data_IF_127017699043
#
_entry.id   IF_127017699043
#
_cell.length_a   1.000
_cell.length_b   1.000
_cell.length_c   1.000
_cell.angle_alpha   90.00
_cell.angle_beta   90.00
_cell.angle_gamma   90.00
#
_symmetry.space_group_name_H-M   'P 1'
#
loop_
_entity.id
_entity.type
_entity.pdbx_description
1 polymer ?
#
# COMPACT_ATOMS: atom_id res chain seq x y z
N UNK A 1 -11.56 -5.57 30.20
CA UNK A 1 -11.04 -4.93 29.13
C UNK A 1 -10.83 -5.70 27.86
N UNK A 2 -10.99 -6.93 26.73
CA UNK A 2 -10.74 -7.08 25.63
C UNK A 2 -9.76 -6.05 25.58
N UNK A 3 -8.59 -6.66 24.95
CA UNK A 3 -7.39 -5.93 24.87
C UNK A 3 -7.37 -5.88 23.23
N UNK A 4 -7.44 -4.54 22.38
CA UNK A 4 -7.62 -4.01 21.15
C UNK A 4 -6.39 -4.38 20.55
N UNK A 5 -5.86 -5.50 20.06
CA UNK A 5 -4.82 -6.31 19.41
C UNK A 5 -3.92 -5.48 18.48
N UNK A 6 -5.23 -5.18 17.80
CA UNK A 6 -5.15 -4.69 15.88
C UNK A 6 -4.92 -3.23 16.19
N UNK A 7 -5.45 -2.31 16.71
CA UNK A 7 -5.11 -1.16 17.60
C UNK A 7 -3.48 -0.81 17.83
N UNK A 8 -3.09 -1.91 19.06
CA UNK A 8 -1.91 -1.97 19.30
C UNK A 8 -1.10 -2.24 18.14
N UNK A 9 -0.94 -3.28 17.07
CA UNK A 9 -0.29 -3.56 16.25
C UNK A 9 0.01 -3.11 15.26
N UNK A 10 -1.08 -1.89 14.83
CA UNK A 10 -0.87 -0.75 13.92
C UNK A 10 -0.13 0.66 14.22
N UNK A 11 -0.45 0.85 16.33
CA UNK A 11 0.37 1.90 16.52
C UNK A 11 1.72 1.44 16.64
N UNK A 12 2.12 0.34 16.98
CA UNK A 12 3.38 -0.51 17.73
C UNK A 12 4.09 -0.45 16.44
N UNK A 13 3.63 -0.88 15.59
CA UNK A 13 4.43 -1.60 14.04
C UNK A 13 4.74 0.66 13.46
N UNK A 14 4.34 1.15 13.80
CA UNK A 14 4.20 2.14 13.13
C UNK A 14 5.58 3.35 14.24
N UNK A 15 5.72 2.95 15.43
CA UNK A 15 6.58 3.80 16.53
C UNK A 15 7.37 2.71 15.99
N UNK A 16 7.89 1.43 15.83
CA UNK A 16 8.93 0.54 16.01
C UNK A 16 9.90 1.12 14.45
N UNK A 17 8.65 1.34 13.43
CA UNK A 17 9.46 2.05 12.14
C UNK A 17 10.12 3.45 12.58
N UNK A 18 9.52 4.14 13.12
CA UNK A 18 9.52 5.88 13.75
C UNK A 18 11.26 5.62 14.22
N UNK A 19 11.34 4.90 15.20
CA UNK A 19 12.23 4.12 16.50
C UNK A 19 13.30 3.92 16.20
N UNK A 20 13.27 3.13 14.83
CA UNK A 20 14.40 2.70 14.04
C UNK A 20 15.19 3.78 13.59
N UNK A 21 15.16 5.44 13.51
CA UNK A 21 15.58 6.08 13.38
C UNK A 21 16.98 6.87 14.22
N UNK A 22 16.96 6.41 15.45
CA UNK A 22 17.61 5.65 16.78
C UNK A 22 18.68 4.94 16.78
N UNK A 23 18.62 4.09 15.95
CA UNK A 23 19.50 3.15 15.58
C UNK A 23 20.28 3.04 14.01
N UNK A 24 21.73 2.23 14.68
CA UNK A 24 22.52 2.46 13.25
C UNK A 24 22.20 1.30 11.83
N UNK A 25 21.98 1.91 11.01
CA UNK A 25 21.46 1.02 9.84
C UNK A 25 22.77 0.66 9.31
N UNK A 26 23.50 1.28 8.92
CA UNK A 26 24.67 0.24 8.32
C UNK A 26 26.33 0.59 8.71
N UNK A 27 26.72 -0.27 8.84
CA UNK A 27 28.67 -0.57 9.35
C UNK A 27 29.22 -1.05 8.56
N UNK A 28 30.34 -0.54 8.73
CA UNK A 28 31.78 -1.25 8.09
C UNK A 28 31.99 -2.56 8.84
N UNK A 29 32.40 -3.46 8.30
CA UNK A 29 33.23 -4.60 9.08
C UNK A 29 34.33 -4.22 9.33
N UNK A 30 34.77 -4.60 10.47
CA UNK A 30 36.46 -4.41 10.98
C UNK A 30 36.85 -5.06 10.29
N UNK A 31 38.11 -5.01 9.19
CA UNK A 31 38.60 -6.03 8.68
C UNK A 31 39.99 -5.93 9.75
N UNK A 32 40.45 -7.15 9.93
CA UNK A 32 41.68 -8.07 11.15
C UNK A 32 42.61 -7.13 11.27
N UNK A 33 43.15 -5.80 10.69
CA UNK A 33 44.02 -5.15 10.44
C UNK A 33 43.58 -3.89 10.77
N UNK A 34 43.72 -3.13 12.13
CA UNK A 34 42.90 -2.02 12.97
C UNK A 34 43.53 -0.51 12.32
N UNK A 35 43.56 -0.22 10.74
CA UNK A 35 43.69 0.95 10.04
C UNK A 35 41.96 1.87 9.88
N UNK A 36 41.10 1.24 10.49
CA UNK A 36 40.13 2.42 10.59
C UNK A 36 39.05 1.78 11.64
N UNK A 37 38.69 2.95 12.06
CA UNK A 37 37.72 3.11 12.92
C UNK A 37 36.34 2.20 12.53
N UNK A 38 35.72 1.52 13.29
CA UNK A 38 34.18 1.08 12.22
C UNK A 38 33.14 2.40 12.40
N UNK A 39 32.92 2.95 11.17
CA UNK A 39 32.28 4.01 10.73
C UNK A 39 31.11 3.04 10.76
N UNK A 40 29.79 3.55 11.19
CA UNK A 40 28.23 3.42 11.74
C UNK A 40 27.65 4.87 10.87
N UNK A 41 27.04 4.40 10.23
CA UNK A 41 25.50 5.48 9.60
C UNK A 41 24.66 5.11 10.78
N UNK A 42 24.08 5.89 11.37
CA UNK A 42 22.92 5.96 12.38
C UNK A 42 21.72 6.41 11.48
N UNK A 43 20.28 6.08 11.74
CA UNK A 43 19.66 6.89 11.06
C UNK A 43 19.21 8.37 11.04
N UNK A 44 19.72 8.85 11.97
CA UNK A 44 19.88 10.97 12.32
C UNK A 44 20.61 11.55 11.19
N UNK A 45 21.71 10.42 10.55
CA UNK A 45 23.05 10.74 10.18
C UNK A 45 22.68 11.01 8.50
N UNK A 46 21.48 9.85 8.19
CA UNK A 46 21.07 9.82 7.08
C UNK A 46 19.61 10.16 6.68
N UNK A 47 19.65 10.14 5.17
CA UNK A 47 18.18 10.79 4.40
C UNK A 47 17.74 9.72 4.57
N UNK A 48 17.84 7.95 4.76
CA UNK A 48 16.90 7.15 4.53
C UNK A 48 16.36 6.63 6.55
N UNK A 49 16.97 7.35 6.91
CA UNK A 49 16.07 7.46 8.59
C UNK A 49 15.17 8.26 8.74
N UNK A 50 14.95 9.36 8.15
CA UNK A 50 14.44 10.58 7.54
C UNK A 50 13.12 10.03 7.25
N UNK A 51 13.17 9.19 5.92
CA UNK A 51 12.35 8.60 4.95
C UNK A 51 11.44 8.07 5.93
N UNK A 52 12.35 6.65 6.78
CA UNK A 52 11.79 5.82 7.37
C UNK A 52 10.41 6.31 8.59
N UNK A 53 11.33 7.48 9.38
CA UNK A 53 10.59 7.67 10.35
C UNK A 53 9.12 8.47 9.90
N UNK A 54 9.37 9.44 8.47
CA UNK A 54 8.18 10.08 8.09
C UNK A 54 7.00 9.53 7.42
N UNK A 55 7.71 7.98 6.79
CA UNK A 55 6.55 7.03 6.53
C UNK A 55 5.96 6.78 7.66
N UNK A 56 6.82 6.18 8.64
CA UNK A 56 6.35 5.50 10.27
C UNK A 56 5.30 6.61 10.60
N UNK A 57 5.05 8.06 10.75
CA UNK A 57 4.50 8.88 11.18
C UNK A 57 3.12 8.85 10.15
N UNK A 58 3.42 8.81 8.94
CA UNK A 58 2.17 9.16 8.15
C UNK A 58 1.40 7.82 8.10
N UNK A 59 1.70 6.38 8.31
CA UNK A 59 1.54 5.44 8.72
C UNK A 59 0.43 5.34 9.99
N UNK A 60 1.46 5.60 11.08
CA UNK A 60 0.68 6.30 12.22
C UNK A 60 -0.80 7.18 12.17
N UNK A 61 -0.33 8.00 11.02
CA UNK A 61 -2.07 9.03 11.49
C UNK A 61 -2.98 8.56 10.26
N UNK A 62 -2.34 7.65 9.16
CA UNK A 62 -3.44 7.06 8.54
C UNK A 62 -4.40 5.93 9.30
N UNK A 63 -3.39 5.26 9.86
CA UNK A 63 -3.94 4.11 10.88
C UNK A 63 -4.68 4.43 11.71
N UNK A 64 -4.53 5.51 12.55
CA UNK A 64 -5.39 6.22 13.56
C UNK A 64 -7.01 6.86 12.60
N UNK A 65 -6.59 7.20 11.57
CA UNK A 65 -7.85 7.73 10.96
C UNK A 65 -8.87 6.49 10.74
N UNK A 66 -8.33 5.19 10.04
CA UNK A 66 -8.61 4.24 9.60
C UNK A 66 -9.21 3.20 11.32
N UNK A 67 -8.89 3.36 11.96
CA UNK A 67 -9.20 2.72 13.58
C UNK A 67 -10.51 3.54 14.12
N UNK A 68 -10.56 4.98 13.49
CA UNK A 68 -11.34 5.64 14.27
C UNK A 68 -13.02 5.32 13.55
N UNK A 69 -14.04 5.85 14.39
CA UNK A 69 -15.54 5.69 13.75
C UNK A 69 -15.65 6.79 12.72
N UNK A 70 -14.97 7.20 12.41
CA UNK A 70 -15.01 7.85 10.81
C UNK A 70 -15.39 7.41 9.89
N UNK A 71 -14.45 6.67 9.42
CA UNK A 71 -14.19 5.88 8.48
C UNK A 71 -15.45 5.02 7.96
N UNK A 72 -16.27 4.51 8.98
CA UNK A 72 -17.44 3.64 9.14
C UNK A 72 -18.41 3.88 7.77
N UNK A 73 -18.44 5.27 7.39
CA UNK A 73 -19.27 5.26 6.45
C UNK A 73 -18.65 5.78 4.93
N UNK A 74 -19.39 5.03 3.79
CA UNK A 74 -18.34 4.55 2.21
C UNK A 74 -18.27 6.24 2.17
N UNK A 75 -18.40 7.20 2.19
CA UNK A 75 -18.42 8.28 1.67
C UNK A 75 -16.57 8.77 2.71
N UNK A 76 -16.72 8.52 3.81
CA UNK A 76 -15.62 9.04 4.58
C UNK A 76 -14.89 7.73 4.28
N UNK A 77 -14.56 6.60 4.29
CA UNK A 77 -13.81 5.99 3.81
C UNK A 77 -13.05 5.97 2.36
N UNK A 78 -14.00 6.54 1.47
CA UNK A 78 -13.04 7.15 0.26
C UNK A 78 -12.46 8.23 0.44
N UNK A 79 -12.95 9.45 0.81
CA UNK A 79 -12.11 10.72 1.66
C UNK A 79 -10.90 10.38 2.41
N UNK A 80 -10.83 9.04 3.12
CA UNK A 80 -9.31 8.72 3.84
C UNK A 80 -8.62 8.23 2.82
N UNK A 81 -9.11 7.65 1.88
CA UNK A 81 -8.05 6.79 0.67
C UNK A 81 -7.68 8.23 -0.02
N UNK A 82 -8.58 8.44 -0.29
CA UNK A 82 -7.82 10.20 -1.07
C UNK A 82 -7.09 10.92 -0.28
N UNK A 83 -7.39 11.09 0.98
CA UNK A 83 -5.89 11.73 2.01
C UNK A 83 -4.83 10.87 2.28
N UNK A 84 -4.81 9.53 2.04
CA UNK A 84 -3.23 8.67 1.83
C UNK A 84 -2.42 8.90 0.60
N UNK A 85 -3.38 8.75 -0.70
CA UNK A 85 -2.97 9.29 -1.76
C UNK A 85 -2.16 10.66 -1.90
N UNK A 86 -2.80 11.61 -1.42
CA UNK A 86 -2.25 13.23 -1.71
C UNK A 86 -1.16 12.95 -0.19
N UNK A 87 -0.93 12.68 0.81
CA UNK A 87 0.27 12.19 1.54
C UNK A 87 1.16 11.53 0.93
N UNK A 88 1.06 9.96 0.16
CA UNK A 88 2.44 9.74 -0.53
C UNK A 88 2.87 10.74 -1.59
N UNK A 89 1.77 11.22 -2.30
CA UNK A 89 2.60 12.70 -3.15
C UNK A 89 3.33 13.38 -3.03
N UNK A 90 2.70 14.07 -2.03
CA UNK A 90 3.34 14.87 -1.19
C UNK A 90 4.70 14.64 -0.53
N UNK A 91 4.55 13.54 0.22
CA UNK A 91 6.04 12.51 0.64
C UNK A 91 6.55 12.64 -0.50
N UNK A 92 6.56 12.19 -1.51
CA UNK A 92 7.21 12.48 -3.22
C UNK A 92 7.85 13.46 -3.30
N UNK A 93 6.98 14.27 -3.49
CA UNK A 93 7.71 15.85 -3.80
C UNK A 93 8.58 16.23 -2.61
N UNK A 94 8.81 15.80 -1.50
CA UNK A 94 9.63 16.42 -0.60
C UNK A 94 10.73 15.39 -0.33
N UNK A 95 10.83 14.17 -0.62
CA UNK A 95 12.19 13.15 -0.78
C UNK A 95 12.74 13.35 -2.04
N UNK A 96 11.53 13.17 -3.51
CA UNK A 96 12.42 12.72 -4.36
C UNK A 96 11.54 13.98 -5.53
N UNK A 97 11.82 15.27 -5.57
CA UNK A 97 11.54 16.73 -5.30
C UNK A 97 13.09 16.63 -6.84
N UNK A 98 12.58 16.79 -7.94
CA UNK A 98 13.40 17.04 -8.77
C UNK A 98 14.07 15.11 -9.90
N UNK A 99 14.01 14.06 -9.00
CA UNK A 99 13.99 12.90 -9.71
C UNK A 99 13.35 12.68 -10.61
N UNK A 100 13.49 12.02 -12.01
CA UNK A 100 12.70 11.50 -12.68
C UNK A 100 13.03 9.78 -12.83
N UNK A 101 11.96 9.49 -12.65
CA UNK A 101 11.61 7.87 -12.74
C UNK A 101 11.53 7.57 -14.26
N UNK A 102 11.98 6.11 -14.79
CA UNK A 102 11.73 6.03 -16.10
C UNK A 102 10.98 5.32 -16.15
N UNK A 103 9.47 4.84 -16.78
CA UNK A 103 8.97 4.18 -17.21
C UNK A 103 8.83 3.63 -18.40
N UNK A 104 9.33 2.25 -18.54
CA UNK A 104 9.67 1.56 -19.77
C UNK A 104 8.63 0.47 -19.95
N UNK A 105 8.76 -0.41 -20.86
CA UNK A 105 8.42 -1.79 -21.28
C UNK A 105 8.92 -2.79 -20.50
N UNK A 106 9.62 -2.54 -19.42
CA UNK A 106 10.19 -3.51 -17.92
C UNK A 106 8.85 -3.52 -17.18
N UNK A 107 9.54 -4.13 -15.95
CA UNK A 107 8.62 -4.12 -14.62
C UNK A 107 7.89 -3.25 -14.12
N UNK A 108 8.06 -2.03 -14.30
CA UNK A 108 7.30 -0.38 -13.95
C UNK A 108 6.47 -0.56 -15.21
N UNK A 109 6.39 -0.36 -16.31
CA UNK A 109 5.19 -0.21 -17.12
C UNK A 109 4.59 -1.54 -16.82
N UNK A 110 4.72 -2.53 -16.91
CA UNK A 110 3.97 -4.25 -16.74
C UNK A 110 2.98 -3.77 -15.31
N UNK A 111 3.59 -3.38 -14.02
CA UNK A 111 2.71 -3.00 -12.95
C UNK A 111 1.77 -1.98 -13.04
N UNK A 112 2.03 -0.87 -13.75
CA UNK A 112 1.06 0.04 -14.42
C UNK A 112 -0.14 -0.71 -15.19
N UNK A 113 0.35 -1.40 -16.56
CA UNK A 113 -0.47 -2.10 -17.26
C UNK A 113 -1.68 -2.83 -16.76
N UNK A 114 -0.94 -3.82 -16.22
CA UNK A 114 -1.86 -4.87 -15.00
C UNK A 114 -2.72 -4.08 -14.01
N UNK A 115 -2.04 -3.45 -13.42
CA UNK A 115 -3.07 -2.09 -12.45
C UNK A 115 -4.20 -1.33 -13.45
N UNK A 116 -3.83 -0.49 -14.35
CA UNK A 116 -5.07 -0.35 -15.58
C UNK A 116 -5.93 -1.42 -15.82
N UNK A 117 -5.31 -2.53 -16.27
CA UNK A 117 -6.47 -3.55 -16.66
C UNK A 117 -7.22 -3.93 -15.64
N UNK A 118 -6.54 -4.22 -14.67
CA UNK A 118 -7.63 -4.88 -13.10
C UNK A 118 -8.68 -2.97 -12.85
N UNK A 119 -8.12 -2.38 -13.26
CA UNK A 119 -9.42 -1.16 -12.30
C UNK A 119 -10.21 -1.29 -13.87
N UNK A 120 -9.87 -1.31 -15.09
CA UNK A 120 -11.37 -1.27 -16.24
C UNK A 120 -11.94 -2.34 -15.87
N UNK A 121 -11.57 -3.94 -15.34
CA UNK A 121 -12.23 -4.74 -15.02
C UNK A 121 -13.48 -4.74 -14.02
N UNK A 122 -12.57 -3.89 -13.11
CA UNK A 122 -13.47 -3.82 -11.82
C UNK A 122 -14.91 -2.70 -11.91
N UNK A 123 -14.19 -1.58 -12.92
CA UNK A 123 -15.17 -0.94 -13.20
C UNK A 123 -16.49 -1.17 -14.38
N UNK A 124 -16.06 -2.08 -15.12
CA UNK A 124 -16.69 -2.95 -16.22
C UNK A 124 -17.47 -3.75 -15.01
N UNK A 125 -17.07 -4.93 -14.55
CA UNK A 125 -18.15 -5.83 -13.56
C UNK A 125 -18.84 -4.79 -12.42
N UNK A 126 -18.75 -3.34 -11.96
CA UNK A 126 -19.64 -3.02 -10.80
C UNK A 126 -20.68 -1.82 -11.99
N UNK A 127 -20.69 -1.56 -13.43
CA UNK A 127 -20.97 -1.02 -14.61
C UNK A 127 -22.44 -1.86 -14.70
N UNK A 128 -21.82 -3.50 -14.67
CA UNK A 128 -22.55 -4.46 -15.07
C UNK A 128 -23.60 -5.00 -14.19
N UNK A 129 -23.04 -4.95 -13.00
CA UNK A 129 -23.84 -5.15 -11.38
C UNK A 129 -25.39 -3.93 -11.58
N UNK A 130 -25.44 -2.95 -11.58
CA UNK A 130 -25.52 -1.63 -11.39
C UNK A 130 -27.00 -1.66 -12.26
N UNK A 131 -26.31 -2.00 -13.56
CA UNK A 131 -27.51 -2.02 -15.07
C UNK A 131 -28.18 -3.74 -14.55
N UNK A 132 -27.97 -4.87 -14.71
CA UNK A 132 -28.28 -6.16 -14.63
C UNK A 132 -29.05 -6.42 -13.65
N UNK A 133 -30.33 -7.41 -13.86
CA UNK A 133 -31.39 -7.48 -13.08
C UNK A 133 -30.33 -8.58 -12.04
N UNK A 134 -30.24 -8.96 -10.70
CA UNK A 134 -29.62 -9.76 -9.99
C UNK A 134 -30.54 -11.15 -10.43
N UNK A 135 -31.23 -11.75 -11.28
CA UNK A 135 -31.22 -12.52 -11.02
C UNK A 135 -31.42 -12.83 -12.95
N UNK A 136 -31.06 -12.35 -13.60
CA UNK A 136 -30.77 -12.61 -15.29
C UNK A 136 -29.62 -13.46 -15.29
N UNK A 137 -29.61 -14.25 -15.92
CA UNK A 137 -28.92 -14.68 -16.86
C UNK A 137 -27.04 -14.48 -17.33
N UNK A 138 -27.14 -12.85 -17.50
CA UNK A 138 -26.03 -12.38 -18.01
C UNK A 138 -25.67 -12.30 -16.38
N UNK A 139 -26.18 -11.61 -15.25
CA UNK A 139 -25.71 -11.04 -14.05
C UNK A 139 -24.70 -12.99 -13.37
N UNK A 140 -25.33 -13.80 -13.64
CA UNK A 140 -25.16 -15.22 -13.22
C UNK A 140 -23.42 -15.35 -14.77
N UNK A 141 -23.58 -15.59 -15.40
CA UNK A 141 -22.26 -15.60 -16.87
C UNK A 141 -21.36 -14.27 -16.10
N UNK A 142 -21.53 -13.24 -15.82
CA UNK A 142 -19.96 -12.12 -15.04
C UNK A 142 -19.85 -13.01 -14.15
N UNK A 143 -20.53 -13.51 -12.76
CA UNK A 143 -19.70 -13.97 -11.70
C UNK A 143 -19.36 -15.45 -12.25
N UNK A 144 -19.44 -16.26 -13.27
CA UNK A 144 -19.00 -17.30 -13.82
C UNK A 144 -17.90 -17.29 -14.92
N UNK A 145 -17.71 -18.09 -15.19
CA UNK A 145 -16.73 -18.07 -16.82
C UNK A 145 -16.45 -17.04 -17.75
N UNK A 146 -17.50 -16.30 -17.56
CA UNK A 146 -17.62 -14.87 -18.68
C UNK A 146 -16.58 -13.74 -17.67
N UNK A 147 -16.88 -13.63 -16.58
CA UNK A 147 -16.21 -12.92 -15.61
C UNK A 147 -14.63 -13.12 -15.62
N UNK A 148 -14.09 -14.35 -15.53
CA UNK A 148 -12.86 -14.50 -15.63
C UNK A 148 -12.07 -14.47 -17.08
N UNK A 149 -12.89 -14.31 -18.53
CA UNK A 149 -12.22 -13.95 -19.68
C UNK A 149 -12.27 -12.39 -19.60
N UNK A 150 -13.27 -12.03 -19.32
CA UNK A 150 -13.36 -10.31 -19.56
C UNK A 150 -11.95 -10.02 -18.40
N UNK A 151 -12.06 -10.63 -16.81
CA UNK A 151 -10.62 -10.61 -16.60
C UNK A 151 -9.33 -10.25 -17.15
N UNK A 152 -9.07 -11.69 -17.95
CA UNK A 152 -7.70 -12.22 -18.81
C UNK A 152 -7.69 -11.14 -19.55
N UNK A 153 -9.42 -10.82 -20.40
CA UNK A 153 -9.38 -9.80 -21.59
C UNK A 153 -8.65 -8.32 -21.01
N UNK A 154 -9.19 -7.69 -20.01
CA UNK A 154 -8.60 -6.44 -19.24
C UNK A 154 -7.28 -6.85 -19.14
N UNK A 155 -6.83 -7.50 -18.79
CA UNK A 155 -5.04 -7.62 -18.47
C UNK A 155 -4.13 -7.69 -19.92
N UNK A 156 -4.39 -8.49 -20.49
CA UNK A 156 -4.34 -8.44 -21.95
C UNK A 156 -4.35 -7.20 -22.13
N UNK A 157 -5.38 -6.38 -22.39
CA UNK A 157 -5.28 -5.31 -23.37
C UNK A 157 -4.65 -4.22 -22.34
N UNK A 158 -4.50 -3.90 -20.91
CA UNK A 158 -4.06 -2.84 -20.06
C UNK A 158 -2.51 -3.36 -20.41
N UNK A 159 -2.05 -4.91 -20.52
CA UNK A 159 -0.30 -4.78 -21.26
C UNK A 159 -0.08 -4.78 -22.54
N UNK A 160 -1.04 -4.67 -23.30
CA UNK A 160 -0.90 -4.05 -24.57
C UNK A 160 -0.67 -2.78 -24.52
N UNK A 161 -1.62 -2.27 -23.75
CA UNK A 161 -1.64 -0.49 -23.71
C UNK A 161 0.44 0.33 -23.42
N UNK A 162 0.79 -0.83 -22.28
CA UNK A 162 1.62 -0.91 -22.14
C UNK A 162 3.15 -0.80 -22.99
N UNK A 163 3.10 -1.50 -23.54
CA UNK A 163 4.06 -1.75 -24.97
C UNK A 163 3.84 -0.82 -25.78
N UNK A 164 2.38 -0.44 -26.29
CA UNK A 164 2.16 0.92 -27.27
C UNK A 164 2.54 1.83 -26.14
N UNK A 165 2.28 2.60 -25.13
CA UNK A 165 2.41 3.74 -24.34
C UNK A 165 3.82 4.14 -24.05
N UNK A 166 4.40 2.79 -23.20
CA UNK A 166 6.17 2.93 -22.54
C UNK A 166 7.01 2.01 -23.38
N UNK A 167 6.26 1.94 -24.77
CA UNK A 167 7.36 1.29 -25.93
C UNK A 167 9.41 1.74 -25.55
N UNK A 168 8.98 3.45 -25.88
CA UNK A 168 10.17 3.67 -25.64
C UNK A 168 11.16 4.73 -24.57
N UNK A 169 10.03 3.85 -23.70
CA UNK A 169 10.12 4.73 -22.27
C UNK A 169 9.03 5.71 -21.69
N UNK A 170 8.92 6.12 -20.93
CA UNK A 170 8.78 7.58 -20.64
C UNK A 170 9.29 8.04 -19.31
N UNK A 171 9.63 9.27 -19.87
CA UNK A 171 10.32 9.48 -17.93
C UNK A 171 9.01 10.78 -17.82
N UNK A 172 9.02 10.34 -16.22
CA UNK A 172 8.30 11.34 -15.87
C UNK A 172 8.74 11.65 -14.02
N UNK A 173 8.42 12.97 -13.80
CA UNK A 173 8.80 13.36 -12.69
C UNK A 173 8.40 11.79 -11.22
N UNK A 174 9.34 11.59 -10.27
CA UNK A 174 8.87 10.59 -9.14
C UNK A 174 7.89 11.07 -8.73
N UNK A 175 7.21 12.29 -8.45
CA UNK A 175 5.72 12.34 -8.10
C UNK A 175 4.58 12.11 -9.03
N UNK A 176 4.52 11.94 -9.98
CA UNK A 176 3.70 12.05 -11.39
C UNK A 176 3.27 10.36 -11.30
N UNK A 177 4.61 9.29 -11.03
CA UNK A 177 5.08 7.94 -11.09
C UNK A 177 4.16 7.69 -9.66
N UNK A 178 4.52 8.06 -8.57
CA UNK A 178 3.88 7.89 -7.14
C UNK A 178 1.95 8.63 -7.29
N UNK A 179 1.87 9.06 -7.80
CA UNK A 179 0.88 9.19 -8.31
C UNK A 179 -0.07 8.30 -9.09
N UNK A 180 0.34 8.14 -10.14
CA UNK A 180 -0.36 7.19 -10.96
C UNK A 180 -0.84 5.88 -10.49
N UNK A 181 0.45 5.23 -9.78
CA UNK A 181 0.68 3.97 -8.86
C UNK A 181 -0.51 4.37 -7.75
N UNK A 182 -0.73 5.22 -6.81
CA UNK A 182 -1.47 5.44 -5.65
C UNK A 182 -2.70 5.58 -5.91
N UNK A 183 -2.80 6.20 -7.12
CA UNK A 183 -4.69 6.19 -7.84
C UNK A 183 -5.02 5.45 -8.39
N UNK A 184 -3.66 4.07 -8.64
CA UNK A 184 -4.59 3.10 -9.24
C UNK A 184 -4.79 1.97 -7.74
N UNK A 185 -4.42 1.97 -6.84
CA UNK A 185 -4.31 1.38 -5.60
C UNK A 185 -5.91 2.14 -5.22
N UNK A 186 -5.77 3.15 -4.82
CA UNK A 186 -7.32 3.78 -4.64
C UNK A 186 -8.11 3.19 -5.74
N UNK A 187 -8.30 3.53 -6.65
CA UNK A 187 -9.17 3.06 -7.56
C UNK A 187 -9.66 1.63 -7.42
N UNK A 188 -8.71 0.54 -7.32
CA UNK A 188 -8.49 -0.66 -6.71
C UNK A 188 -9.82 -0.67 -6.03
N UNK A 189 -9.08 -0.15 -4.38
CA UNK A 189 -9.65 -0.53 -3.25
C UNK A 189 -10.68 -0.04 -2.92
N UNK A 190 -11.23 0.99 -3.92
CA UNK A 190 -12.51 1.64 -3.97
C UNK A 190 -13.81 1.41 -4.72
N UNK A 191 -13.38 0.39 -5.67
CA UNK A 191 -14.18 -0.22 -6.63
C UNK A 191 -14.54 -1.44 -6.20
N UNK A 192 -14.10 -2.33 -5.12
CA UNK A 192 -14.52 -2.88 -4.93
C UNK A 192 -16.07 -3.53 -4.41
N UNK A 193 -16.58 -4.28 -4.09
CA UNK A 193 -17.74 -4.66 -3.38
C UNK A 193 -18.59 -3.58 -2.54
N UNK A 194 -17.85 -3.89 -1.06
CA UNK A 194 -18.16 -3.03 -0.35
C UNK A 194 -16.77 -1.75 -0.01
N UNK A 195 -17.63 -0.37 -0.31
CA UNK A 195 -16.59 0.81 -0.43
C UNK A 195 -16.16 1.17 1.18
N UNK A 196 -17.68 0.50 1.71
CA UNK A 196 -16.88 0.93 3.57
C UNK A 196 -15.71 0.20 3.88
N UNK A 197 -15.06 -0.49 3.38
CA UNK A 197 -14.23 -1.14 4.10
C UNK A 197 -12.43 -0.33 2.86
N UNK A 198 -12.75 0.30 2.13
CA UNK A 198 -12.03 0.66 0.97
C UNK A 198 -10.42 1.36 2.05
N UNK A 199 -10.78 2.08 2.96
CA UNK A 199 -9.79 2.62 3.99
C UNK A 199 -8.75 1.84 4.29
N UNK A 200 -9.85 0.28 4.69
CA UNK A 200 -8.54 -0.43 5.64
C UNK A 200 -8.09 -1.22 4.35
N UNK A 201 -8.71 -1.47 2.94
CA UNK A 201 -7.64 -1.99 1.89
C UNK A 201 -6.56 -1.07 1.76
N UNK A 202 -6.50 -0.06 1.48
CA UNK A 202 -5.40 1.36 1.47
C UNK A 202 -4.43 1.38 2.52
N UNK A 203 -5.24 1.11 3.31
CA UNK A 203 -4.02 1.01 4.45
C UNK A 203 -3.40 -0.49 4.82
N UNK A 204 -3.83 -1.74 4.23
CA UNK A 204 -2.67 -2.62 3.95
C UNK A 204 -1.62 -2.59 2.32
N UNK A 205 -2.50 -1.73 1.66
CA UNK A 205 -1.64 -1.64 0.52
C UNK A 205 -0.56 -0.77 0.72
N UNK A 206 -0.80 0.52 1.43
CA UNK A 206 0.25 1.51 2.08
C UNK A 206 1.12 0.90 2.76
N UNK A 207 0.80 -0.31 3.40
CA UNK A 207 1.88 -0.65 4.59
C UNK A 207 2.67 -1.98 3.35
N UNK A 208 2.55 -2.25 2.85
CA UNK A 208 3.46 -2.99 1.51
C UNK A 208 4.06 -2.24 0.52
N UNK A 209 3.30 -1.02 0.35
CA UNK A 209 4.35 -0.34 -0.84
C UNK A 209 5.44 0.63 0.58
N UNK A 210 4.91 0.80 1.54
CA UNK A 210 5.85 1.45 2.55
C UNK A 210 7.10 0.31 2.61
N UNK A 211 7.00 -1.22 3.15
CA UNK A 211 7.50 -2.32 2.89
C UNK A 211 8.62 -2.43 2.05
N UNK A 212 7.86 -2.11 0.60
CA UNK A 212 9.04 -2.17 -0.67
C UNK A 212 10.03 -1.23 -0.62
N UNK A 213 9.88 -0.05 -0.21
CA UNK A 213 10.22 1.50 0.03
C UNK A 213 11.44 0.49 0.81
N UNK A 214 11.27 0.64 1.90
CA UNK A 214 12.26 -0.14 3.21
C UNK A 214 13.46 -1.45 3.13
N UNK A 215 12.37 -2.20 2.42
CA UNK A 215 13.22 -3.12 1.87
C UNK A 215 14.29 -3.42 0.83
N UNK A 216 13.80 -2.27 -0.26
CA UNK A 216 14.41 -2.16 -1.52
C UNK A 216 15.46 -1.09 -0.98
N UNK A 217 15.47 -0.30 0.32
CA UNK A 217 16.28 0.61 0.76
C UNK A 217 17.88 -0.10 1.35
N UNK A 218 18.01 -1.05 1.65
CA UNK A 218 18.90 -1.64 1.92
C UNK A 218 20.26 -1.81 1.08
N UNK A 219 20.04 -1.82 -0.37
CA UNK A 219 21.17 -1.60 -1.26
C UNK A 219 21.59 0.27 -0.88
N UNK A 220 20.66 0.82 -1.31
CA UNK A 220 20.71 2.26 -0.85
C UNK A 220 21.82 2.73 0.07
N UNK A 221 21.20 2.03 1.37
CA UNK A 221 21.92 2.68 2.87
C UNK A 221 23.52 2.18 2.72
N UNK A 222 23.63 0.81 2.13
CA UNK A 222 25.41 0.74 2.01
C UNK A 222 25.96 1.43 1.16
N UNK A 223 25.05 1.88 -0.06
CA UNK A 223 26.05 3.13 -0.81
C UNK A 223 26.39 4.14 -0.22
N UNK A 224 25.11 4.78 0.45
CA UNK A 224 25.29 5.90 1.19
C UNK A 224 26.69 6.20 1.88
N UNK A 225 26.62 4.86 2.94
CA UNK A 225 27.73 4.73 3.77
C UNK A 225 29.27 4.97 3.13
N UNK A 226 29.41 4.20 2.12
CA UNK A 226 30.52 4.12 1.24
C UNK A 226 30.70 5.62 0.80
N UNK A 227 30.07 6.67 0.35
CA UNK A 227 29.45 8.17 0.07
C UNK A 227 30.03 8.97 1.05
N UNK A 228 29.51 8.62 2.16
CA UNK A 228 30.03 9.35 2.99
C UNK A 228 31.60 9.14 3.76
N UNK A 229 31.97 7.60 3.95
CA UNK A 229 33.45 7.03 3.95
C UNK A 229 34.07 7.85 2.84
N UNK A 230 34.23 7.99 1.40
CA UNK A 230 35.07 8.57 1.14
C UNK A 230 34.83 10.12 0.98
N UNK A 231 34.02 10.57 1.30
CA UNK A 231 33.58 12.09 1.27
C UNK A 231 34.27 12.38 3.32
N UNK A 232 34.49 11.78 3.96
CA UNK A 232 35.30 11.97 5.32
C UNK A 232 36.33 11.72 5.60
N UNK A 233 36.96 10.36 4.80
CA UNK A 233 38.00 9.65 5.32
C UNK A 233 39.49 9.38 4.19
N UNK A 234 38.89 9.59 2.82
CA UNK A 234 39.99 9.47 1.39
C UNK A 234 40.34 7.80 1.66
N UNK A 235 40.23 6.67 2.19
CA UNK A 235 39.73 5.47 2.08
C UNK A 235 38.74 4.92 1.06
N UNK A 236 38.90 4.43 0.30
CA UNK A 236 38.03 3.78 -0.57
C UNK A 236 37.42 2.72 0.01
N UNK A 237 35.79 2.34 0.66
CA UNK A 237 35.78 1.61 1.62
C UNK A 237 35.16 0.67 0.43
N UNK A 238 34.75 -0.98 0.15
CA UNK A 238 34.65 -1.67 -0.62
C UNK A 238 32.77 -1.85 -0.36
N UNK A 239 31.91 -2.13 -1.41
CA UNK A 239 30.83 -2.58 -1.33
C UNK A 239 30.85 -3.83 -0.41
N UNK A 240 31.39 -4.84 -0.57
CA UNK A 240 31.64 -5.97 -0.07
C UNK A 240 32.15 -5.91 1.87
N UNK A 241 32.36 -5.18 2.00
CA UNK A 241 32.90 -4.62 3.57
C UNK A 241 31.80 -3.94 4.15
N UNK A 242 30.49 -3.36 3.60
CA UNK A 242 29.50 -2.89 4.47
C UNK A 242 28.85 -4.03 4.62
N UNK A 243 28.28 -3.55 6.02
CA UNK A 243 26.93 -4.65 6.22
C UNK A 243 25.80 -3.72 7.06
N UNK A 244 24.24 -4.14 6.62
CA UNK A 244 23.14 -3.75 7.28
C UNK A 244 22.73 -4.05 8.65
N UNK A 245 22.33 -2.73 9.03
CA UNK A 245 22.18 -3.55 11.12
C UNK A 245 21.06 -3.64 11.37
N UNK A 246 21.10 -3.72 12.78
CA UNK A 246 19.96 -3.75 13.27
C UNK A 246 18.68 -2.49 13.17
N UNK A 247 18.89 -1.41 13.08
CA UNK A 247 17.87 -0.50 12.21
C UNK A 247 17.17 -0.76 11.18
N UNK A 248 17.43 -1.20 10.41
CA UNK A 248 16.93 -1.37 9.15
C UNK A 248 16.19 -2.31 9.05
N UNK A 249 16.87 -3.80 10.38
CA UNK A 249 15.95 -4.58 10.54
C UNK A 249 14.82 -4.40 11.41
N UNK A 250 14.58 -3.61 12.41
CA UNK A 250 13.74 -2.69 13.15
C UNK A 250 12.17 -2.47 12.41
N UNK A 251 12.95 -1.52 11.35
CA UNK A 251 12.11 -1.02 10.48
C UNK A 251 11.11 -2.28 9.71
N UNK A 252 11.55 -2.74 9.26
CA UNK A 252 11.23 -3.96 8.51
C UNK A 252 10.39 -4.79 9.56
N UNK A 253 10.81 -5.48 10.46
CA UNK A 253 9.86 -5.77 11.87
C UNK A 253 8.50 -4.60 11.81
N UNK A 254 8.79 -3.15 12.38
CA UNK A 254 7.51 -2.90 12.41
C UNK A 254 6.81 -2.39 11.22
N UNK A 255 7.19 -2.58 9.77
CA UNK A 255 6.41 -2.84 8.78
C UNK A 255 5.04 -4.48 9.10
N UNK A 256 5.79 -5.26 9.13
CA UNK A 256 5.35 -6.51 10.01
C UNK A 256 4.32 -6.23 10.21
N UNK A 257 4.39 -6.27 11.89
CA UNK A 257 3.66 -5.40 13.02
C UNK A 257 2.47 -4.44 12.56
N UNK A 258 2.91 -3.70 11.72
CA UNK A 258 1.84 -2.46 11.22
C UNK A 258 0.98 -3.49 10.24
N UNK A 259 1.57 -3.96 9.32
CA UNK A 259 0.63 -4.61 8.29
C UNK A 259 -0.34 -6.38 8.76
N UNK A 260 0.30 -6.55 9.99
CA UNK A 260 -0.89 -7.22 11.26
C UNK A 260 -1.93 -6.90 11.73
N UNK A 261 -0.92 -5.77 11.77
CA UNK A 261 -3.00 -4.74 12.95
C UNK A 261 -3.24 -4.34 11.49
N UNK A 262 -3.27 -3.72 10.35
CA UNK A 262 -4.19 -3.58 9.32
C UNK A 262 -4.92 -4.58 9.04
N UNK A 263 -4.29 -5.46 8.79
CA UNK A 263 -5.10 -7.01 8.83
C UNK A 263 -6.25 -7.16 9.38
N UNK A 264 -5.69 -7.35 11.19
CA UNK A 264 -6.73 -7.31 12.16
C UNK A 264 -8.05 -6.24 11.68
N UNK A 265 -7.57 -5.41 11.68
CA UNK A 265 -8.77 -4.04 11.55
C UNK A 265 -9.25 -4.36 10.14
N UNK A 266 -9.03 -4.59 9.35
CA UNK A 266 -9.98 -5.56 8.33
C UNK A 266 -10.50 -6.03 9.00
N UNK A 267 -9.89 -7.50 9.28
CA UNK A 267 -10.31 -8.51 9.03
C UNK A 267 -12.00 -8.33 10.13
N UNK A 268 -12.01 -7.75 11.41
CA UNK A 268 -12.77 -7.03 12.44
C UNK A 268 -14.40 -6.31 11.83
N UNK A 269 -13.18 -5.45 10.83
CA UNK A 269 -14.80 -4.31 10.25
C UNK A 269 -15.09 -4.90 9.27
N UNK A 270 -14.96 -6.52 8.60
CA UNK A 270 -15.34 -7.45 7.63
C UNK A 270 -16.34 -7.74 8.23
N UNK A 271 -16.41 -8.30 9.34
CA UNK A 271 -16.97 -8.96 10.18
C UNK A 271 -18.58 -8.31 10.89
N UNK A 272 -17.92 -7.19 10.66
CA UNK A 272 -19.27 -6.57 11.63
C UNK A 272 -20.31 -6.02 10.03
N UNK A 273 -19.66 -5.46 8.82
CA UNK A 273 -20.71 -5.27 7.75
C UNK A 273 -20.48 -6.80 7.06
N UNK A 274 -20.29 -7.56 7.20
CA UNK A 274 -21.03 -8.58 6.94
C UNK A 274 -22.55 -9.30 7.95
N UNK A 275 -22.49 -8.63 9.47
CA UNK A 275 -23.39 -9.52 10.81
C UNK A 275 -23.95 -7.98 9.75
N UNK A 276 -24.45 -6.86 9.33
CA UNK A 276 -25.12 -6.17 9.26
C UNK A 276 -26.05 -5.99 7.78
N UNK A 277 -25.19 -6.52 6.94
CA UNK A 277 -25.62 -6.85 5.70
C UNK A 277 -26.70 -7.97 5.74
N UNK A 278 -26.17 -9.26 6.72
CA UNK A 278 -27.23 -10.72 6.73
C UNK A 278 -28.19 -9.87 7.53
N UNK A 279 -28.43 -9.09 8.61
CA UNK A 279 -29.36 -8.46 9.20
C UNK A 279 -30.33 -7.56 8.73
N UNK A 280 -29.79 -6.65 7.36
CA UNK A 280 -30.58 -6.18 6.53
C UNK A 280 -31.55 -6.66 5.51
N UNK A 281 -30.80 -8.09 4.53
CA UNK A 281 -31.60 -9.32 3.92
C UNK A 281 -32.43 -9.83 5.01
N UNK A 282 -32.69 -10.19 6.48
CA UNK A 282 -33.42 -10.31 7.07
C UNK A 282 -34.83 -9.71 7.35
N UNK A 283 -34.62 -8.64 7.60
CA UNK A 283 -35.44 -7.40 7.77
C UNK A 283 -36.37 -7.39 6.10
N UNK A 284 -35.92 -7.03 5.58
CA UNK A 284 -36.14 -7.29 3.91
C UNK A 284 -37.15 -8.43 3.34
N UNK A 285 -36.47 -8.89 3.33
CA UNK A 285 -37.37 -11.09 3.45
C UNK A 285 -38.51 -10.75 4.34
N UNK A 286 -38.36 -10.42 5.62
CA UNK A 286 -39.50 -10.58 6.32
C UNK A 286 -40.33 -9.40 6.48
N UNK A 287 -40.21 -8.12 6.02
CA UNK A 287 -41.15 -7.36 5.03
C UNK A 287 -41.88 -7.48 3.78
N UNK A 288 -41.36 -8.25 2.83
CA UNK A 288 -41.77 -8.75 2.00
C UNK A 288 -42.67 -9.90 1.77
N UNK A 289 -42.21 -10.91 3.10
CA UNK A 289 -43.35 -12.06 3.53
C UNK A 289 -44.88 -11.47 3.92
N UNK A 290 -44.17 -9.95 4.99
CA UNK A 290 -44.91 -9.47 5.67
C UNK A 290 -46.40 -8.47 4.38
N UNK A 291 -46.11 -8.01 3.51
CA UNK A 291 -46.72 -7.68 2.05
C UNK A 291 -47.36 -8.56 1.54
N UNK A 292 -46.41 -9.59 1.33
CA UNK A 292 -47.79 -11.19 0.39
C UNK A 292 -48.91 -11.47 1.12
N UNK A 293 -48.80 -11.61 2.84
CA UNK A 293 -49.59 -11.82 3.48
C UNK A 293 -50.67 -11.18 3.56
N UNK A 294 -50.55 -9.71 3.53
CA UNK A 294 -51.25 -8.37 3.65
C UNK A 294 -51.93 -8.68 2.08
N UNK A 295 -51.42 -9.22 1.07
CA UNK A 295 -52.12 -9.08 -0.29
C UNK A 295 -53.32 -10.38 -0.30
N UNK A 296 -52.52 -11.06 0.26
CA UNK A 296 -53.26 -12.73 0.44
C UNK A 296 -54.48 -12.82 1.37
N UNK A 297 -54.82 -11.91 2.50
CA UNK A 297 -55.93 -11.73 3.23
C UNK A 297 -56.61 -10.69 2.97
#
# INVERSE_FOLDING_TARGET
MKRDWARLLTIGGAVVIMQSLFWEYARMQPDNNYLVMPWSARGLDSIHGIVFFVLGATLLATGLIVASKFTKAPRNSLMAVGAMVVAAVVLTLIFAAGESVTVGSGLGGAVIGLGVGFVIYLAAQRFAESRLDPDSGAASALRGGTGSLMLIGSLVVGSLLTGLIFGDGIEMSAAVGMLIVMSLLAAITSLMKQQAMAANRMLMASAVVTGTVIGLSGAAIRSTLIRLQAEGGNIPGQYRDTQVTWGYFLANIGVVLFFMGAVMLWARRRDIVQAEQRAAKQRAAAEASAAELAAAG
#
